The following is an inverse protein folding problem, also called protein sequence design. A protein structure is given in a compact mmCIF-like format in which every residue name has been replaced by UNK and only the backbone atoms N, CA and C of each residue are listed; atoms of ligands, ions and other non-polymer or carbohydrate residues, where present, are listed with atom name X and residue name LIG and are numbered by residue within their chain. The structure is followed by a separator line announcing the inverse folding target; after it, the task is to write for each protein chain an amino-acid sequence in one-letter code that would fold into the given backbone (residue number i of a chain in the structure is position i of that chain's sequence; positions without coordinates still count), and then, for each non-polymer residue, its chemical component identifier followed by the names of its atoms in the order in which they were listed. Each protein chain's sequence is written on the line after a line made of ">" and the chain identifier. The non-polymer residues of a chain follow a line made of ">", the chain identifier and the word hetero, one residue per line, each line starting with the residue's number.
data_IF_028068786050
#
_entry.id   IF_028068786050
#
_cell.length_a   1.000
_cell.length_b   1.000
_cell.length_c   1.000
_cell.angle_alpha   90.00
_cell.angle_beta   90.00
_cell.angle_gamma   90.00
#
_symmetry.space_group_name_H-M   'P 1'
#
loop_
_entity.id
_entity.type
_entity.pdbx_description
1 polymer ?
#
# COMPACT_ATOMS: atom_id res chain seq x y z
N UNK A 1 -23.77 10.20 -15.07
CA UNK A 1 -23.45 9.09 -14.51
C UNK A 1 -23.43 9.23 -13.12
N UNK A 2 -24.03 8.16 -12.56
CA UNK A 2 -23.82 7.69 -11.32
C UNK A 2 -22.44 7.60 -10.10
N UNK A 3 -22.88 7.46 -9.18
CA UNK A 3 -21.54 6.92 -8.78
C UNK A 3 -21.04 5.89 -8.77
N UNK A 4 -22.10 4.71 -9.19
CA UNK A 4 -21.16 3.49 -9.58
C UNK A 4 -20.54 2.81 -10.71
N UNK A 5 -20.71 3.99 -11.64
CA UNK A 5 -20.58 3.97 -13.03
C UNK A 5 -19.54 4.43 -13.07
N UNK A 6 -19.01 5.59 -12.54
CA UNK A 6 -17.84 6.28 -12.13
C UNK A 6 -16.63 5.51 -12.05
N UNK A 7 -17.10 4.88 -10.68
CA UNK A 7 -16.22 3.70 -9.62
C UNK A 7 -15.45 2.69 -10.79
N UNK A 8 -16.65 2.21 -11.55
CA UNK A 8 -16.37 1.23 -12.41
C UNK A 8 -15.40 1.50 -14.30
N UNK A 9 -15.54 2.83 -14.56
CA UNK A 9 -15.14 3.50 -15.42
C UNK A 9 -13.57 3.57 -15.23
N UNK A 10 -13.38 4.22 -13.33
CA UNK A 10 -12.37 4.41 -13.06
C UNK A 10 -11.21 3.18 -12.74
N UNK A 11 -12.27 1.84 -12.02
CA UNK A 11 -11.59 0.78 -12.23
C UNK A 11 -10.81 0.19 -13.65
N UNK A 12 -11.90 0.73 -14.45
CA UNK A 12 -10.91 -0.27 -15.89
C UNK A 12 -9.95 0.73 -16.80
N UNK A 13 -9.82 2.10 -16.52
CA UNK A 13 -9.11 2.63 -16.80
C UNK A 13 -7.64 2.56 -16.06
N UNK A 14 -7.30 2.24 -14.67
CA UNK A 14 -6.38 1.53 -13.79
C UNK A 14 -5.69 0.15 -14.44
N UNK A 15 -6.93 -0.60 -14.95
CA UNK A 15 -6.52 -2.01 -15.75
C UNK A 15 -6.15 -1.44 -16.93
N UNK A 16 -6.25 -0.56 -17.79
CA UNK A 16 -5.47 -0.53 -18.98
C UNK A 16 -4.07 0.45 -19.04
N UNK A 17 -4.04 1.14 -17.87
CA UNK A 17 -2.54 1.18 -17.22
C UNK A 17 -1.56 0.34 -17.13
N UNK A 18 -2.24 -1.36 -16.77
CA UNK A 18 -1.27 -1.97 -16.21
C UNK A 18 -1.26 -2.30 -14.72
N UNK A 19 -2.51 -1.95 -13.98
CA UNK A 19 -2.98 -2.39 -12.53
C UNK A 19 -3.61 -3.65 -12.44
N UNK A 20 -3.20 -3.83 -11.56
CA UNK A 20 -3.81 -5.48 -11.12
C UNK A 20 -5.36 -5.09 -10.23
N UNK A 21 -6.68 -5.23 -10.85
CA UNK A 21 -7.58 -4.68 -10.74
C UNK A 21 -8.40 -5.60 -9.14
N UNK A 22 -8.43 -5.41 -8.05
CA UNK A 22 -8.94 -6.48 -7.29
C UNK A 22 -10.32 -6.09 -6.28
N UNK A 23 -11.14 -6.91 -6.09
CA UNK A 23 -12.50 -6.43 -4.99
C UNK A 23 -12.28 -6.52 -3.69
N UNK A 24 -11.97 -5.33 -2.97
CA UNK A 24 -11.38 -5.55 -1.74
C UNK A 24 -12.77 -6.66 -1.01
N UNK A 25 -13.61 -7.17 -1.01
CA UNK A 25 -14.33 -8.30 -0.44
C UNK A 25 -13.85 -9.93 -0.73
N UNK A 26 -13.00 -9.53 -2.27
CA UNK A 26 -12.02 -10.96 -1.86
C UNK A 26 -10.71 -11.17 -1.64
N UNK A 27 -10.35 -10.01 -1.04
CA UNK A 27 -8.92 -10.34 -0.27
C UNK A 27 -8.90 -10.71 1.53
N UNK A 28 -7.98 -12.00 1.44
CA UNK A 28 -8.16 -12.79 2.47
C UNK A 28 -7.04 -11.80 3.18
N UNK A 29 -7.28 -10.95 4.11
CA UNK A 29 -7.03 -10.37 4.85
C UNK A 29 -7.45 -9.91 6.60
N UNK A 30 -7.33 -9.62 7.20
CA UNK A 30 -7.64 -8.85 8.54
C UNK A 30 -7.94 -7.24 8.06
N UNK A 31 -9.16 -6.84 8.31
CA UNK A 31 -9.94 -5.41 8.46
C UNK A 31 -8.79 -4.48 9.27
N UNK A 32 -7.72 -5.12 10.07
CA UNK A 32 -6.77 -4.04 11.14
C UNK A 32 -5.39 -3.84 9.48
N UNK A 33 -5.14 -4.87 8.85
CA UNK A 33 -4.26 -4.55 8.02
C UNK A 33 -4.38 -3.66 6.87
N UNK A 34 -3.50 -2.71 7.08
CA UNK A 34 -3.78 -1.67 6.15
C UNK A 34 -2.69 -1.72 5.03
N UNK A 35 -1.33 -3.04 5.14
CA UNK A 35 -0.86 -3.30 4.02
C UNK A 35 -0.95 -4.38 3.29
N UNK A 36 -0.60 -4.74 2.08
CA UNK A 36 -0.88 -5.92 1.23
C UNK A 36 0.79 -6.75 1.53
N UNK A 37 0.40 -6.92 2.57
CA UNK A 37 1.78 -7.72 3.05
C UNK A 37 2.38 -9.09 2.51
N UNK A 38 1.62 -9.63 1.48
CA UNK A 38 2.05 -10.47 0.62
C UNK A 38 2.87 -10.04 -0.72
N UNK A 39 2.62 -8.79 -1.36
CA UNK A 39 3.10 -8.32 -2.05
C UNK A 39 4.19 -7.31 -1.90
N UNK A 40 4.09 -6.65 -0.54
CA UNK A 40 5.43 -6.37 -0.34
C UNK A 40 6.57 -7.44 0.32
N UNK A 41 6.08 -8.15 0.86
CA UNK A 41 6.70 -9.90 0.56
C UNK A 41 7.51 -10.27 -0.75
N UNK A 42 6.28 -10.31 -1.51
CA UNK A 42 7.10 -10.58 -3.29
C UNK A 42 7.85 -9.68 -3.91
N UNK A 43 7.70 -8.33 -3.55
CA UNK A 43 8.47 -7.29 -4.38
C UNK A 43 9.59 -7.29 -3.30
N UNK A 44 10.31 -7.22 -2.44
CA UNK A 44 11.32 -7.42 -1.31
C UNK A 44 11.88 -8.53 -1.73
N UNK A 45 11.80 -9.60 -1.75
CA UNK A 45 12.60 -10.67 -2.50
C UNK A 45 13.02 -10.60 -3.64
N UNK A 46 11.56 -10.03 -4.36
CA UNK A 46 12.09 -10.28 -5.92
C UNK A 46 13.75 -9.23 -6.45
N UNK A 47 13.45 -8.27 -5.72
CA UNK A 47 14.35 -6.99 -6.11
C UNK A 47 16.00 -7.49 -5.06
N UNK A 48 15.51 -7.83 -3.61
CA UNK A 48 16.99 -7.61 -3.73
C UNK A 48 17.05 -9.63 -3.57
N UNK A 49 16.91 -10.40 -4.29
CA UNK A 49 17.23 -11.65 -4.70
C UNK A 49 18.77 -11.53 -4.82
N UNK A 50 19.37 -11.17 -5.62
CA UNK A 50 20.52 -11.03 -5.95
C UNK A 50 21.46 -10.68 -4.72
N UNK A 51 21.03 -10.04 -4.02
CA UNK A 51 21.73 -9.40 -2.19
C UNK A 51 21.46 -10.87 -1.10
N UNK A 52 20.82 -11.93 -1.22
CA UNK A 52 20.52 -12.60 -0.36
C UNK A 52 19.53 -12.21 0.11
N UNK A 53 18.75 -11.79 0.46
CA UNK A 53 17.68 -11.39 1.18
C UNK A 53 16.52 -12.23 1.61
N UNK A 54 16.43 -12.69 2.92
CA UNK A 54 16.12 -13.70 3.22
C UNK A 54 14.08 -13.31 3.59
N UNK A 55 13.72 -14.72 3.74
CA UNK A 55 12.45 -14.37 3.84
C UNK A 55 11.81 -14.08 5.77
N UNK A 56 12.65 -14.32 6.21
CA UNK A 56 12.67 -13.67 7.84
C UNK A 56 12.92 -12.18 7.77
N UNK A 57 14.04 -11.85 6.79
CA UNK A 57 14.66 -10.44 6.80
C UNK A 57 13.27 -9.73 6.41
N UNK A 58 12.78 -9.91 4.60
CA UNK A 58 11.48 -9.59 4.33
C UNK A 58 10.65 -9.00 6.02
N UNK A 59 10.34 -10.17 6.39
CA UNK A 59 9.04 -10.40 7.29
C UNK A 59 9.45 -9.03 8.71
N UNK A 60 10.48 -9.00 8.93
CA UNK A 60 11.15 -8.01 9.77
C UNK A 60 11.08 -6.61 9.78
N UNK A 61 10.89 -6.39 7.91
CA UNK A 61 10.98 -5.08 7.44
C UNK A 61 9.71 -4.80 7.77
N UNK A 62 8.49 -5.50 7.30
CA UNK A 62 7.13 -6.22 7.55
C UNK A 62 6.79 -5.57 8.49
N UNK A 63 7.19 -6.24 9.44
CA UNK A 63 6.79 -6.05 10.76
C UNK A 63 6.86 -4.91 11.28
N UNK A 64 8.49 -4.07 11.05
CA UNK A 64 8.67 -2.79 11.39
C UNK A 64 7.78 -1.36 10.54
N UNK A 65 7.20 -1.79 9.96
CA UNK A 65 6.60 -0.78 9.47
C UNK A 65 5.18 -0.79 9.99
N UNK A 66 4.80 -2.15 9.70
CA UNK A 66 3.10 -2.20 10.86
C UNK A 66 3.69 -1.44 12.51
N UNK A 67 4.61 -1.89 12.86
CA UNK A 67 4.99 -1.32 14.47
C UNK A 67 4.88 -0.08 14.14
N UNK A 68 5.52 1.09 13.20
CA UNK A 68 5.40 2.21 12.40
C UNK A 68 4.00 3.06 13.57
N UNK A 69 2.67 2.78 12.84
CA UNK A 69 1.80 2.53 12.75
C UNK A 69 1.08 2.74 14.02
N UNK A 70 1.83 2.51 15.23
CA UNK A 70 1.49 2.78 16.48
C UNK A 70 1.94 3.85 17.39
N UNK A 71 2.76 4.38 16.58
CA UNK A 71 3.38 5.53 16.94
C UNK A 71 2.35 6.83 17.12
N UNK A 72 2.59 8.23 17.82
CA UNK A 72 1.23 9.31 17.49
C UNK A 72 1.41 9.41 16.59
N UNK A 73 0.36 9.83 15.12
CA UNK A 73 0.21 9.94 13.93
C UNK A 73 0.71 10.79 12.96
N UNK A 74 1.31 11.68 13.30
CA UNK A 74 1.94 12.97 12.85
C UNK A 74 3.29 12.23 12.63
N UNK A 75 3.88 11.71 13.93
CA UNK A 75 5.33 10.89 13.70
C UNK A 75 5.28 9.77 13.09
N UNK A 76 4.01 8.66 13.09
CA UNK A 76 3.43 7.10 12.39
C UNK A 76 4.31 8.02 10.28
N UNK A 77 3.29 9.02 10.27
CA UNK A 77 3.10 9.40 8.92
C UNK A 77 4.98 9.66 8.41
N UNK A 78 4.69 11.15 9.21
CA UNK A 78 6.56 11.71 9.16
C UNK A 78 7.50 10.22 8.50
N UNK A 79 7.47 9.19 9.74
CA UNK A 79 8.51 7.97 9.49
C UNK A 79 8.41 7.04 8.43
N UNK A 80 7.08 7.19 8.30
CA UNK A 80 6.65 6.17 6.75
C UNK A 80 6.64 6.71 5.44
N UNK A 81 6.56 8.40 5.82
CA UNK A 81 7.07 8.58 4.24
C UNK A 81 8.44 9.05 4.25
N UNK A 82 9.66 9.25 5.02
CA UNK A 82 10.48 9.19 4.88
C UNK A 82 11.49 7.78 4.59
N UNK A 83 10.49 6.65 5.05
CA UNK A 83 11.32 5.15 4.77
C UNK A 83 10.63 4.97 3.13
N UNK A 84 9.83 5.34 2.64
CA UNK A 84 9.00 5.31 1.58
C UNK A 84 9.95 6.18 0.34
N UNK A 85 10.27 7.14 0.62
CA UNK A 85 10.87 8.23 -0.31
C UNK A 85 12.24 8.34 -0.18
N UNK A 86 12.99 7.93 1.12
CA UNK A 86 14.20 8.25 1.07
C UNK A 86 14.97 6.71 1.13
N UNK A 87 14.14 5.36 1.31
CA UNK A 87 14.39 4.12 2.01
C UNK A 87 15.13 4.27 3.51
N UNK A 88 16.04 2.78 4.20
CA UNK A 88 16.33 2.59 5.09
C UNK A 88 17.48 1.47 4.80
N UNK A 89 18.12 1.61 5.70
CA UNK A 89 19.20 0.18 6.18
C UNK A 89 18.96 -0.64 7.06
N UNK A 90 18.90 -2.05 6.14
CA UNK A 90 18.52 -3.42 6.58
C UNK A 90 19.48 -3.66 7.54
N UNK A 91 19.93 -3.92 9.02
CA UNK A 91 21.01 -3.98 9.79
C UNK A 91 20.81 -5.66 9.79
N UNK A 92 22.04 -6.47 9.24
CA UNK A 92 21.32 -7.74 9.58
C UNK A 92 21.92 -8.13 10.39
N UNK A 93 21.41 -9.50 11.18
CA UNK A 93 22.23 -10.16 11.91
C UNK A 93 23.38 -11.07 11.71
N UNK A 94 23.28 -11.88 10.67
CA UNK A 94 24.06 -12.52 10.37
C UNK A 94 25.38 -11.44 9.64
N UNK A 95 26.52 -11.11 10.79
CA UNK A 95 27.71 -10.11 10.59
C UNK A 95 28.89 -10.56 9.26
N UNK A 96 28.39 -11.71 8.71
CA UNK A 96 29.38 -12.30 7.62
C UNK A 96 28.73 -11.51 6.42
N UNK A 97 27.66 -10.96 5.95
CA UNK A 97 26.84 -10.25 5.47
C UNK A 97 26.84 -9.06 5.45
N UNK A 98 26.90 -8.45 4.50
CA UNK A 98 26.81 -6.61 4.24
C UNK A 98 25.34 -6.08 4.71
N UNK A 99 25.23 -5.19 5.67
CA UNK A 99 23.74 -4.21 5.68
C UNK A 99 23.47 -3.88 4.13
N UNK A 100 21.71 -4.03 4.01
CA UNK A 100 21.34 -3.70 3.08
C UNK A 100 20.22 -2.19 2.76
N UNK A 101 21.07 -1.50 1.80
CA UNK A 101 19.80 -0.72 1.62
C UNK A 101 18.68 -0.90 1.12
N UNK A 102 17.77 -0.23 1.69
CA UNK A 102 16.10 -0.76 1.38
C UNK A 102 15.10 0.02 0.65
N UNK A 103 14.70 -0.15 -0.30
CA UNK A 103 13.81 0.76 -0.85
C UNK A 103 12.51 -0.03 -1.12
N UNK A 104 11.32 0.71 -0.96
CA UNK A 104 9.87 0.46 -0.86
C UNK A 104 9.73 0.37 -1.86
N UNK A 105 9.78 0.88 -2.88
CA UNK A 105 9.51 1.45 -4.40
C UNK A 105 10.62 1.56 -5.19
N UNK A 106 10.54 1.10 -6.16
CA UNK A 106 11.78 0.94 -7.39
C UNK A 106 11.76 2.19 -9.02
N UNK A 107 11.76 3.13 -8.06
CA UNK A 107 11.73 4.74 -9.16
C UNK A 107 12.89 4.58 -10.43
N UNK A 108 13.34 3.67 -10.59
CA UNK A 108 14.39 3.53 -11.25
C UNK A 108 13.92 2.89 -12.38
N UNK A 109 13.64 1.84 -12.35
CA UNK A 109 12.60 0.57 -13.44
C UNK A 109 11.43 0.31 -12.52
N UNK A 110 10.61 1.07 -13.14
CA UNK A 110 9.31 1.49 -12.67
C UNK A 110 8.26 -0.36 -12.95
N UNK A 111 9.16 -0.71 -13.83
CA UNK A 111 8.14 -1.99 -13.75
C UNK A 111 8.53 -3.42 -12.68
N UNK A 112 9.22 -3.10 -12.30
CA UNK A 112 9.85 -3.77 -11.08
C UNK A 112 8.55 -3.92 -9.79
N UNK A 113 7.38 -2.57 -9.86
CA UNK A 113 6.75 -2.65 -8.73
C UNK A 113 5.64 -3.51 -9.15
N UNK A 114 4.61 -3.68 -8.49
CA UNK A 114 3.43 -4.18 -8.26
C UNK A 114 2.36 -3.05 -7.91
N UNK A 115 1.77 -2.95 -8.85
CA UNK A 115 0.63 -2.22 -8.99
C UNK A 115 -0.38 -2.74 -8.37
N UNK A 116 -1.49 -2.35 -7.97
CA UNK A 116 -2.56 -2.79 -7.61
C UNK A 116 -3.81 -1.60 -7.43
N UNK A 117 -4.94 -1.76 -7.59
CA UNK A 117 -6.41 -0.81 -7.43
C UNK A 117 -7.09 -2.10 -6.34
N UNK A 118 -7.27 -1.32 -5.57
CA UNK A 118 -8.46 -2.46 -4.79
C UNK A 118 -9.69 -1.61 -4.59
N UNK A 119 -11.07 -1.51 -5.03
CA UNK A 119 -11.92 -0.89 -4.76
C UNK A 119 -12.62 -1.42 -3.70
N UNK A 120 -13.03 -0.88 -2.81
CA UNK A 120 -14.61 -1.12 -0.86
C UNK A 120 -13.45 -1.76 -0.42
N UNK A 121 -12.04 -1.41 0.22
CA UNK A 121 -11.20 -1.62 0.73
C UNK A 121 -11.46 -1.41 2.66
N UNK A 122 -11.83 -2.46 3.21
CA UNK A 122 -12.38 -2.41 4.37
C UNK A 122 -10.89 -2.36 5.29
N UNK A 123 -11.07 -0.99 6.02
CA UNK A 123 -10.35 -0.65 7.17
C UNK A 123 -10.67 -0.52 8.23
N UNK A 124 -10.54 -0.87 9.21
CA UNK A 124 -10.93 -1.03 10.75
C UNK A 124 -9.92 0.00 11.50
N UNK A 125 -10.25 1.24 12.15
CA UNK A 125 -9.83 1.77 13.01
C UNK A 125 -10.24 1.60 13.71
N UNK A 126 -9.35 2.65 15.04
CA UNK A 126 -9.87 2.79 16.40
C UNK A 126 -11.17 2.68 16.83
N UNK A 127 -11.87 3.58 16.25
CA UNK A 127 -13.56 3.73 16.18
C UNK A 127 -14.75 3.15 15.18
N UNK A 128 -14.53 3.27 14.15
CA UNK A 128 -15.33 2.56 13.29
C UNK A 128 -14.21 2.25 11.82
N UNK A 129 -15.13 1.07 11.30
CA UNK A 129 -14.90 0.80 9.87
C UNK A 129 -14.71 1.87 9.19
N UNK A 130 -13.98 1.89 8.09
CA UNK A 130 -14.19 2.51 7.00
C UNK A 130 -14.07 1.72 5.75
N UNK A 131 -14.90 2.01 4.74
CA UNK A 131 -14.55 1.48 3.50
C UNK A 131 -14.48 2.56 2.40
N UNK A 132 -13.42 2.74 1.79
CA UNK A 132 -12.88 3.78 0.75
C UNK A 132 -13.25 3.07 -0.76
N UNK A 133 -13.78 3.81 -1.30
CA UNK A 133 -14.54 3.38 -3.08
C UNK A 133 -13.43 3.07 -3.74
N UNK A 134 -12.27 3.50 -3.39
CA UNK A 134 -10.54 2.60 -3.96
C UNK A 134 -9.56 3.35 -3.58
N UNK A 135 -9.14 2.18 -3.24
CA UNK A 135 -7.13 2.54 -2.88
C UNK A 135 -6.22 1.97 -3.70
N UNK A 136 -5.16 2.84 -4.21
CA UNK A 136 -3.68 2.38 -5.35
C UNK A 136 -2.86 2.20 -3.98
N UNK A 137 -2.33 0.87 -4.67
CA UNK A 137 -1.08 0.38 -4.37
C UNK A 137 -0.37 -0.17 -4.93
N UNK A 138 0.99 0.38 -4.35
CA UNK A 138 2.26 0.34 -4.94
C UNK A 138 2.55 -0.70 -4.08
N UNK A 139 3.21 -1.82 -4.12
CA UNK A 139 4.19 -3.09 -3.61
C UNK A 139 3.28 -3.13 -2.66
N UNK A 140 1.88 -3.70 -2.15
CA UNK A 140 1.64 -3.62 -1.08
C UNK A 140 1.30 -2.35 -0.26
N UNK A 141 2.47 -0.95 -0.46
CA UNK A 141 1.71 -0.20 -0.07
C UNK A 141 0.59 0.91 -0.18
N UNK A 142 -0.46 1.31 0.77
CA UNK A 142 -1.97 1.99 0.07
C UNK A 142 -1.12 3.24 -0.04
N UNK A 143 -0.98 4.13 -1.13
CA UNK A 143 -0.45 5.76 -1.34
C UNK A 143 -1.15 6.07 -1.85
N UNK A 144 -2.75 5.83 -2.62
CA UNK A 144 -3.76 7.00 -2.80
C UNK A 144 -5.09 6.46 -1.97
N UNK A 145 -5.92 7.23 -1.69
CA UNK A 145 -7.45 6.68 -1.33
C UNK A 145 -7.92 7.68 -2.35
N UNK A 146 -9.22 6.89 -3.05
CA UNK A 146 -10.28 7.64 -3.89
C UNK A 146 -11.24 7.55 -3.67
N UNK A 147 -12.32 8.31 -3.58
CA UNK A 147 -13.39 8.56 -3.23
C UNK A 147 -14.36 9.56 -4.21
N UNK A 148 -15.50 8.66 -4.75
CA UNK A 148 -15.81 8.93 -5.87
C UNK A 148 -17.16 9.69 -5.34
N UNK A 149 -17.13 11.03 -6.22
CA UNK A 149 -18.85 11.84 -5.70
C UNK A 149 -19.61 12.42 -6.87
N UNK A 150 -21.13 12.49 -7.10
CA UNK A 150 -21.92 12.25 -8.29
C UNK A 150 -22.03 13.99 -8.35
N UNK A 151 -21.41 14.98 -9.36
CA UNK A 151 -21.85 15.58 -9.28
C UNK A 151 -23.30 16.43 -9.22
N UNK A 152 -24.32 15.15 -9.33
CA UNK A 152 -25.65 15.50 -9.42
C UNK A 152 -25.97 15.61 -7.43
N UNK A 153 -25.46 15.81 -6.91
CA UNK A 153 -26.27 15.66 -5.34
C UNK A 153 -25.50 17.31 -5.48
N UNK A 154 -26.66 17.85 -4.64
CA UNK A 154 -26.22 18.92 -3.63
C UNK A 154 -25.83 18.89 -2.57
N UNK A 155 -24.63 19.76 -2.34
CA UNK A 155 -23.94 19.19 -1.63
C UNK A 155 -22.79 18.07 -1.44
N UNK A 156 -22.41 17.84 -2.56
CA UNK A 156 -21.38 17.16 -2.64
C UNK A 156 -19.70 17.48 -2.89
N UNK A 157 -19.61 17.77 -1.21
CA UNK A 157 -18.38 18.44 -0.91
C UNK A 157 -17.23 17.20 -0.48
N UNK A 158 -16.08 17.95 -0.47
CA UNK A 158 -14.94 17.35 0.46
C UNK A 158 -15.13 16.84 1.99
N UNK A 159 -15.98 17.61 2.47
CA UNK A 159 -15.86 17.25 4.11
C UNK A 159 -17.28 16.51 3.68
N UNK A 160 -18.05 15.86 3.06
CA UNK A 160 -19.02 14.89 3.15
C UNK A 160 -18.55 13.71 2.51
N UNK A 161 -17.12 13.68 2.71
CA UNK A 161 -16.92 12.36 2.25
C UNK A 161 -16.19 11.15 3.26
#
# INVERSE_FOLDING_TARGET
>A
MNESQLELSVMEMFRQEGYQYINGESLLRETTDVLLKDDLKAYLLSRYSKDGLTQTEAESIILSLVRASHDPLYEANRQMLHKITEGFILRREDKSKKDLFIRLIDCENVENNIFKVVNQFEVQGMECLRIPDAVVFINGLPLVVIEFKSATRENATIFNA
#
